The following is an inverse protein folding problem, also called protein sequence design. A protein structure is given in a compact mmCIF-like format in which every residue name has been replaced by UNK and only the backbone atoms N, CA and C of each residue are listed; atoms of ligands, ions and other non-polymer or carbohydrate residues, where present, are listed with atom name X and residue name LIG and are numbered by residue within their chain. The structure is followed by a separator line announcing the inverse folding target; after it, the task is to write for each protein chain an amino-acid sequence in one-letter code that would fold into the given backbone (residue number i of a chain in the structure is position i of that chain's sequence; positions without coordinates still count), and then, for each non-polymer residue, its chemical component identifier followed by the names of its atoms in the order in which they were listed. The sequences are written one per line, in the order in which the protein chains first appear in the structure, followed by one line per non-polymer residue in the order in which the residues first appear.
data_IF_899815998574
#
_entry.id   IF_899815998574
#
_cell.length_a   1.000
_cell.length_b   1.000
_cell.length_c   1.000
_cell.angle_alpha   90.00
_cell.angle_beta   90.00
_cell.angle_gamma   90.00
#
_symmetry.space_group_name_H-M   'P 1'
#
loop_
_entity.id
_entity.type
_entity.pdbx_description
1 polymer ?
#
# COMPACT_ATOMS: atom_id res chain seq x y z
N UNK A 1 9.98 26.75 -46.36
CA UNK A 1 9.83 26.69 -45.35
C UNK A 1 9.80 25.50 -44.65
N UNK A 2 10.53 24.49 -43.61
CA UNK A 2 10.10 23.04 -43.80
C UNK A 2 9.92 23.14 -42.28
N UNK A 3 7.95 22.54 -42.25
CA UNK A 3 7.90 22.39 -40.84
C UNK A 3 8.56 21.00 -40.23
N UNK A 4 9.61 20.94 -39.21
CA UNK A 4 10.10 19.73 -38.44
C UNK A 4 8.79 19.07 -37.54
N UNK A 5 8.33 18.15 -37.96
CA UNK A 5 7.18 17.48 -37.15
C UNK A 5 7.73 16.84 -35.88
N UNK A 6 7.77 17.52 -34.50
CA UNK A 6 8.53 16.94 -33.26
C UNK A 6 7.29 15.50 -33.17
N UNK A 7 7.84 13.91 -33.30
CA UNK A 7 7.23 13.04 -32.71
C UNK A 7 7.80 13.00 -31.52
N UNK A 8 6.93 12.84 -30.43
CA UNK A 8 6.81 12.63 -29.27
C UNK A 8 6.44 11.11 -29.63
N UNK A 9 7.63 10.38 -28.78
CA UNK A 9 7.69 9.30 -28.68
C UNK A 9 7.03 9.24 -27.16
N UNK A 10 6.03 9.10 -27.30
CA UNK A 10 5.12 8.63 -25.67
C UNK A 10 5.99 6.96 -25.39
N UNK A 11 6.39 6.89 -24.09
CA UNK A 11 7.54 5.89 -23.80
C UNK A 11 6.52 5.24 -22.75
N UNK A 12 5.57 4.08 -23.07
CA UNK A 12 4.96 3.17 -22.74
C UNK A 12 5.83 2.13 -21.88
N UNK A 13 5.34 2.58 -20.36
CA UNK A 13 6.40 1.69 -19.79
C UNK A 13 5.41 0.29 -19.62
N UNK A 14 5.74 -1.21 -20.07
CA UNK A 14 5.65 -2.09 -19.08
C UNK A 14 5.72 -2.18 -17.47
N UNK A 15 4.92 -1.89 -16.52
CA UNK A 15 4.93 -2.60 -15.22
C UNK A 15 5.03 -3.91 -15.29
N UNK A 16 6.15 -4.43 -15.44
CA UNK A 16 6.57 -6.68 -14.71
C UNK A 16 6.29 -6.14 -13.52
N UNK A 17 4.81 -6.85 -13.45
CA UNK A 17 4.40 -7.19 -12.27
C UNK A 17 4.83 -9.02 -12.19
N UNK A 18 5.81 -8.59 -10.82
CA UNK A 18 6.25 -10.43 -10.79
C UNK A 18 5.35 -11.20 -9.97
N UNK A 19 4.98 -12.11 -10.97
CA UNK A 19 3.69 -13.40 -10.04
C UNK A 19 4.33 -13.93 -8.76
N UNK A 20 3.68 -13.31 -7.89
CA UNK A 20 4.48 -14.15 -6.55
C UNK A 20 3.25 -15.32 -6.21
N UNK A 21 3.62 -16.47 -6.65
CA UNK A 21 2.48 -17.49 -6.31
C UNK A 21 2.48 -18.08 -4.32
N UNK A 22 1.26 -18.04 -4.21
CA UNK A 22 1.82 -18.42 -2.54
C UNK A 22 0.65 -19.60 -2.24
N UNK A 23 1.73 -21.02 -2.00
CA UNK A 23 0.61 -21.93 -1.68
C UNK A 23 0.80 -22.05 -0.24
N UNK A 24 -0.24 -21.91 0.49
CA UNK A 24 -0.51 -21.84 1.51
C UNK A 24 -0.10 -23.08 2.63
N UNK A 25 0.83 -23.14 3.67
CA UNK A 25 0.73 -24.31 4.16
C UNK A 25 0.16 -24.05 5.61
N UNK A 26 -1.29 -24.72 5.84
CA UNK A 26 -1.86 -24.70 7.34
C UNK A 26 -0.49 -25.69 8.29
N UNK A 27 -0.46 -24.60 9.28
CA UNK A 27 0.26 -25.54 10.76
C UNK A 27 -0.72 -25.05 11.76
N UNK A 28 -1.48 -25.77 12.05
CA UNK A 28 -1.87 -25.40 13.21
C UNK A 28 -1.32 -26.29 14.69
N UNK A 29 -0.95 -25.54 15.57
CA UNK A 29 -0.04 -25.75 16.92
C UNK A 29 -0.41 -24.38 18.26
N UNK A 30 -1.77 -25.53 18.89
CA UNK A 30 -1.49 -24.67 20.51
C UNK A 30 -0.17 -24.78 21.26
N UNK A 31 -0.17 -23.64 21.80
CA UNK A 31 0.74 -23.87 23.59
C UNK A 31 0.53 -22.67 24.10
N UNK A 32 0.15 -22.51 25.34
CA UNK A 32 -0.19 -21.62 26.56
C UNK A 32 1.08 -21.14 26.55
N UNK A 33 1.38 -20.24 27.04
CA UNK A 33 2.12 -19.46 28.18
C UNK A 33 1.66 -17.87 28.53
N UNK A 34 1.19 -17.69 29.77
CA UNK A 34 0.95 -16.10 30.26
C UNK A 34 2.12 -14.97 30.45
N UNK A 35 2.30 -14.44 29.80
CA UNK A 35 2.67 -12.68 30.48
C UNK A 35 1.80 -11.81 29.92
N UNK A 36 1.36 -10.94 31.31
CA UNK A 36 0.92 -9.74 30.99
C UNK A 36 1.89 -8.45 30.84
N UNK A 37 1.81 -8.40 29.16
CA UNK A 37 2.71 -7.06 28.86
C UNK A 37 1.36 -6.08 27.84
N UNK A 38 1.11 -5.45 28.22
CA UNK A 38 -0.33 -4.82 27.37
C UNK A 38 1.15 -3.93 25.78
N UNK A 39 0.93 -4.79 25.29
CA UNK A 39 1.09 -4.81 23.69
C UNK A 39 -0.27 -4.70 23.34
N UNK A 40 -0.74 -3.65 22.19
CA UNK A 40 -1.78 -3.60 21.14
C UNK A 40 -1.69 -4.90 20.34
N UNK A 41 -2.94 -5.74 20.99
CA UNK A 41 -3.05 -6.99 20.00
C UNK A 41 -2.97 -6.72 18.69
N UNK A 42 -1.69 -7.00 17.66
CA UNK A 42 -2.19 -6.62 16.28
C UNK A 42 -2.25 -8.26 16.13
N UNK A 43 -3.41 -8.71 16.44
CA UNK A 43 -3.43 -10.09 16.10
C UNK A 43 -3.87 -10.06 14.68
N UNK A 44 -2.95 -10.67 13.65
CA UNK A 44 -3.40 -10.97 12.09
C UNK A 44 -2.82 -10.44 11.00
N UNK A 45 -1.64 -9.77 11.05
CA UNK A 45 -0.85 -9.40 10.15
C UNK A 45 -0.13 -11.41 9.94
N UNK A 46 -0.47 -11.29 8.79
CA UNK A 46 0.54 -12.78 8.04
C UNK A 46 1.27 -12.16 7.51
N UNK A 47 2.62 -11.08 8.11
CA UNK A 47 3.69 -10.90 7.00
C UNK A 47 4.88 -12.16 6.98
N UNK A 48 5.18 -12.21 5.68
CA UNK A 48 6.75 -13.18 5.66
C UNK A 48 7.74 -12.50 6.44
N UNK A 49 8.16 -13.94 6.84
CA UNK A 49 9.23 -13.49 7.41
C UNK A 49 10.64 -12.62 6.78
N UNK A 50 10.22 -12.29 5.40
CA UNK A 50 11.22 -11.56 4.47
C UNK A 50 10.98 -10.62 4.63
N UNK A 51 9.56 -9.95 4.52
CA UNK A 51 9.09 -8.54 5.32
C UNK A 51 9.80 -8.42 6.79
N UNK A 52 9.73 -8.81 7.79
CA UNK A 52 9.59 -8.80 8.70
C UNK A 52 10.74 -8.24 9.15
N UNK A 53 12.34 -8.75 8.48
CA UNK A 53 13.78 -9.02 8.93
C UNK A 53 14.11 -7.35 8.26
N UNK A 54 13.19 -6.34 7.95
CA UNK A 54 13.36 -5.19 7.37
C UNK A 54 12.41 -4.26 8.45
N UNK A 55 12.04 -4.48 9.19
CA UNK A 55 11.50 -3.95 10.62
C UNK A 55 12.09 -2.93 10.90
N UNK A 56 13.45 -3.34 11.21
CA UNK A 56 14.12 -2.38 12.39
C UNK A 56 14.44 -1.13 11.49
N UNK A 57 14.71 -1.37 9.92
CA UNK A 57 15.25 -0.70 9.07
C UNK A 57 13.61 0.62 8.52
N UNK A 58 12.46 -0.05 8.47
CA UNK A 58 11.55 0.58 8.11
C UNK A 58 11.04 1.41 9.79
N UNK A 59 11.48 1.42 10.40
CA UNK A 59 11.14 1.73 12.09
C UNK A 59 12.70 3.00 12.04
N UNK A 60 13.70 2.96 11.77
CA UNK A 60 14.18 3.99 11.17
C UNK A 60 13.97 4.90 10.62
N UNK A 61 13.82 4.49 9.07
CA UNK A 61 13.24 5.78 8.33
C UNK A 61 11.87 6.56 8.28
N UNK A 62 10.92 5.25 9.18
CA UNK A 62 9.73 5.94 9.43
C UNK A 62 10.14 7.49 10.61
N UNK A 63 10.79 6.97 11.53
CA UNK A 63 11.04 8.18 12.47
C UNK A 63 11.48 9.04 12.01
N UNK A 64 12.63 8.90 11.14
CA UNK A 64 13.34 10.08 10.40
C UNK A 64 12.28 11.19 9.58
N UNK A 65 11.51 10.84 9.29
CA UNK A 65 10.17 11.26 8.52
C UNK A 65 8.68 11.33 9.14
N UNK A 66 8.79 11.42 10.26
CA UNK A 66 7.69 11.86 11.11
C UNK A 66 6.61 10.55 10.74
N UNK A 67 6.76 9.51 10.56
CA UNK A 67 5.27 8.41 10.29
C UNK A 67 5.89 7.31 11.24
N UNK A 68 6.15 7.43 12.32
CA UNK A 68 6.51 6.02 13.32
C UNK A 68 4.95 5.35 13.18
N UNK A 69 4.01 5.86 13.35
CA UNK A 69 2.52 5.35 13.53
C UNK A 69 2.40 4.40 12.38
N UNK A 70 2.98 4.59 11.26
CA UNK A 70 2.97 4.27 9.84
C UNK A 70 3.40 3.02 9.59
N UNK A 71 4.45 2.21 10.66
CA UNK A 71 5.33 1.34 10.09
C UNK A 71 4.39 0.30 9.32
N UNK A 72 3.49 -0.40 10.63
CA UNK A 72 2.70 -1.50 10.03
C UNK A 72 2.07 -1.19 8.04
N UNK A 73 1.80 0.01 7.69
CA UNK A 73 1.48 0.17 6.58
C UNK A 73 2.29 -0.01 5.97
N UNK A 74 3.81 0.71 6.09
CA UNK A 74 4.96 0.19 5.13
C UNK A 74 4.94 -1.12 5.14
N UNK A 75 5.23 -1.65 6.47
CA UNK A 75 5.66 -3.46 6.24
C UNK A 75 4.96 -3.95 5.24
N UNK A 76 3.18 -3.57 5.47
CA UNK A 76 2.35 -4.41 4.24
C UNK A 76 2.51 -3.88 2.42
N UNK A 77 2.98 -2.19 2.92
CA UNK A 77 3.83 -2.01 1.25
C UNK A 77 4.39 -3.31 1.03
N UNK A 78 5.31 -3.28 1.33
CA UNK A 78 6.48 -4.08 1.57
C UNK A 78 6.11 -5.64 1.13
N UNK A 79 5.10 -5.95 1.85
CA UNK A 79 4.69 -7.26 1.58
C UNK A 79 3.98 -7.47 0.04
N UNK A 80 3.32 -6.09 -0.31
CA UNK A 80 2.52 -6.16 -1.78
C UNK A 80 3.53 -6.02 -2.56
N UNK A 81 4.68 -5.20 -2.61
CA UNK A 81 5.24 -4.66 -3.96
C UNK A 81 6.79 -5.71 -4.33
N UNK A 82 6.94 -6.75 -2.86
CA UNK A 82 7.88 -7.60 -3.28
C UNK A 82 8.01 -9.07 -2.10
N UNK A 83 7.08 -8.71 -1.56
CA UNK A 83 7.40 -10.15 -0.68
C UNK A 83 8.48 -9.81 0.22
N UNK A 84 8.85 -8.82 0.13
CA UNK A 84 10.79 -8.74 1.24
C UNK A 84 11.67 -9.24 0.46
N UNK A 85 11.94 -9.42 -0.85
CA UNK A 85 12.73 -10.12 -1.27
C UNK A 85 13.15 -9.60 -2.31
N UNK A 86 12.91 -9.16 -2.79
CA UNK A 86 13.30 -8.02 -4.44
C UNK A 86 15.06 -7.03 -3.56
N UNK A 87 15.49 -6.60 -4.35
CA UNK A 87 16.79 -5.33 -4.05
C UNK A 87 15.68 -3.80 -3.43
N UNK A 88 14.63 -3.54 -4.75
CA UNK A 88 13.83 -2.45 -4.37
C UNK A 88 12.70 -2.71 -3.81
N UNK A 89 13.29 -3.50 -2.45
CA UNK A 89 11.58 -3.63 -1.36
C UNK A 89 10.41 -3.28 -1.34
N UNK A 90 10.32 -1.17 -1.72
CA UNK A 90 9.33 -1.05 -1.60
C UNK A 90 9.22 -0.20 -3.11
N UNK A 91 9.30 -0.72 -4.08
CA UNK A 91 9.72 -0.46 -5.46
C UNK A 91 9.23 0.82 -5.56
N UNK A 92 10.14 1.56 -4.66
CA UNK A 92 10.45 2.86 -4.81
C UNK A 92 11.46 3.79 -5.66
N UNK A 93 11.94 3.09 -6.19
CA UNK A 93 12.99 4.05 -7.57
C UNK A 93 11.72 4.46 -8.81
N UNK A 94 10.95 4.62 -8.84
CA UNK A 94 10.04 5.49 -9.81
C UNK A 94 9.71 6.17 -9.56
N UNK A 95 9.23 6.27 -8.03
CA UNK A 95 9.06 7.83 -7.05
C UNK A 95 10.77 9.07 -7.47
N UNK A 96 11.64 8.05 -7.64
CA UNK A 96 12.58 9.42 -8.18
C UNK A 96 13.13 9.53 -9.44
N UNK A 97 12.04 8.83 -10.24
CA UNK A 97 11.95 8.82 -11.88
C UNK A 97 13.47 8.01 -12.35
N UNK A 98 13.88 7.01 -11.71
CA UNK A 98 14.49 5.70 -11.96
C UNK A 98 14.33 4.61 -12.41
N UNK A 99 14.55 3.69 -13.25
CA UNK A 99 13.82 2.82 -14.04
C UNK A 99 13.51 1.36 -12.69
N UNK A 100 12.34 0.89 -12.50
CA UNK A 100 12.11 -0.38 -11.89
C UNK A 100 13.17 -1.09 -11.23
N UNK A 101 13.26 -1.28 -9.83
CA UNK A 101 14.78 -1.88 -9.11
C UNK A 101 16.01 -2.04 -9.16
N UNK A 102 15.77 -0.43 -9.18
CA UNK A 102 17.10 0.44 -9.39
C UNK A 102 17.87 1.04 -8.01
N UNK A 103 17.37 0.46 -6.72
CA UNK A 103 17.74 0.61 -5.61
C UNK A 103 18.16 -0.52 -4.90
N UNK A 104 19.08 -0.18 -4.03
CA UNK A 104 19.63 -1.19 -3.07
C UNK A 104 18.34 -0.90 -2.21
N UNK A 105 18.32 -2.39 -1.48
CA UNK A 105 17.13 -2.66 -0.09
C UNK A 105 16.72 -1.50 0.56
N UNK A 106 18.15 -0.84 1.63
CA UNK A 106 18.48 0.63 2.12
C UNK A 106 17.79 2.17 1.39
N UNK A 107 17.80 2.33 0.59
CA UNK A 107 17.78 2.84 -0.27
C UNK A 107 16.04 3.32 -0.93
N UNK A 108 16.27 2.27 -0.78
CA UNK A 108 14.26 1.73 -1.27
C UNK A 108 13.64 1.70 -0.08
N UNK A 109 14.09 1.17 1.47
CA UNK A 109 13.14 1.63 2.51
C UNK A 109 13.03 2.94 2.85
N UNK A 110 14.21 4.28 2.52
CA UNK A 110 14.37 5.19 2.81
C UNK A 110 13.91 6.29 1.78
N UNK A 111 13.13 5.77 0.77
CA UNK A 111 12.92 6.38 -0.21
C UNK A 111 11.47 6.21 -0.17
N UNK A 112 10.84 4.82 -0.20
CA UNK A 112 9.60 4.57 0.23
C UNK A 112 9.18 5.08 1.56
N UNK A 113 9.81 5.35 2.52
CA UNK A 113 9.03 6.15 3.69
C UNK A 113 8.94 7.87 3.19
N UNK A 114 10.22 8.56 2.80
CA UNK A 114 10.34 9.98 2.35
C UNK A 114 8.84 9.90 1.67
N UNK A 115 8.98 9.35 0.39
CA UNK A 115 7.94 9.28 -0.76
C UNK A 115 6.13 9.14 0.20
N UNK A 116 5.96 8.18 0.72
CA UNK A 116 4.96 8.00 2.23
C UNK A 116 4.80 9.05 2.85
N UNK A 117 5.69 9.87 3.65
CA UNK A 117 5.39 11.16 4.80
C UNK A 117 5.05 11.79 3.40
N UNK A 118 5.97 12.25 2.42
CA UNK A 118 4.93 13.37 1.09
C UNK A 118 3.90 13.67 0.64
N UNK A 119 3.45 12.13 0.61
CA UNK A 119 1.84 11.93 0.48
C UNK A 119 0.74 11.92 1.33
N UNK A 120 1.51 11.58 2.60
CA UNK A 120 0.41 11.44 3.87
C UNK A 120 0.29 13.19 3.93
N UNK A 121 1.63 13.91 4.07
CA UNK A 121 1.74 15.67 3.79
C UNK A 121 0.56 16.31 3.03
N UNK A 122 0.78 15.73 1.30
CA UNK A 122 -0.20 16.55 0.42
C UNK A 122 -1.64 16.25 0.70
N UNK A 123 -2.00 15.24 1.32
CA UNK A 123 -3.26 14.47 1.67
C UNK A 123 -4.27 15.82 2.70
N UNK A 124 -2.93 15.67 3.72
CA UNK A 124 -3.12 16.37 5.26
C UNK A 124 -3.81 17.84 4.64
N UNK A 125 -2.94 18.45 3.56
CA UNK A 125 -3.10 19.99 3.19
C UNK A 125 -3.98 20.04 2.64
N UNK A 126 -4.35 18.70 2.03
CA UNK A 126 -5.76 18.94 0.99
C UNK A 126 -7.34 18.44 1.95
N UNK A 127 -7.28 18.55 3.55
CA UNK A 127 -8.11 18.44 4.27
C UNK A 127 -8.34 16.78 4.12
N UNK A 128 -7.40 15.61 4.18
CA UNK A 128 -7.90 14.36 3.94
C UNK A 128 -7.00 13.59 5.04
N UNK A 129 -8.34 12.84 5.47
CA UNK A 129 -7.59 12.11 6.69
C UNK A 129 -7.85 10.42 6.47
N UNK A 130 -8.51 10.14 5.31
CA UNK A 130 -8.51 8.61 5.10
C UNK A 130 -6.93 8.05 4.50
N UNK A 131 -6.38 6.97 5.39
CA UNK A 131 -5.26 6.54 4.92
C UNK A 131 -5.15 5.83 3.81
N UNK A 132 -6.43 4.98 3.22
CA UNK A 132 -6.32 4.44 1.62
C UNK A 132 -6.46 5.44 0.62
N UNK A 133 -6.12 6.71 0.88
CA UNK A 133 -6.31 7.72 -0.46
C UNK A 133 -4.64 7.96 -0.21
N UNK A 134 -3.39 7.73 0.63
CA UNK A 134 -2.20 7.76 1.14
C UNK A 134 -2.02 6.36 0.39
N UNK A 135 -1.85 5.38 0.60
CA UNK A 135 -2.06 3.58 0.25
C UNK A 135 -2.05 3.89 -1.19
N UNK A 136 -3.33 4.46 -1.53
CA UNK A 136 -3.28 3.94 -3.16
C UNK A 136 -2.74 5.19 -3.95
N UNK A 137 -2.63 6.29 -3.21
CA UNK A 137 -1.45 7.30 -4.02
C UNK A 137 -0.22 7.11 -4.03
N UNK A 138 0.58 5.76 -3.29
CA UNK A 138 1.95 5.65 -3.13
C UNK A 138 1.88 4.48 -4.48
N UNK A 139 1.15 3.49 -5.09
CA UNK A 139 0.68 2.90 -6.26
C UNK A 139 0.31 3.75 -7.59
N UNK A 140 -0.57 4.41 -7.24
CA UNK A 140 -1.21 6.08 -8.68
C UNK A 140 0.32 6.71 -8.39
N UNK A 141 1.07 7.27 -7.72
CA UNK A 141 1.71 8.53 -8.09
C UNK A 141 0.44 9.11 -7.33
N UNK A 142 1.08 10.78 -6.90
CA UNK A 142 0.30 11.71 -6.27
C UNK A 142 -0.78 12.57 -6.23
N UNK A 143 -1.12 12.36 -7.91
CA UNK A 143 -2.08 12.70 -8.98
C UNK A 143 -3.63 12.10 -8.48
N UNK A 144 -3.04 10.69 -7.85
CA UNK A 144 -4.72 9.86 -7.21
C UNK A 144 -5.10 10.97 -6.34
N UNK A 145 -4.56 11.43 -5.14
CA UNK A 145 -4.67 12.19 -4.07
C UNK A 145 -5.20 13.57 -4.68
N UNK A 146 -4.93 14.19 -5.98
CA UNK A 146 -5.64 15.62 -6.52
C UNK A 146 -6.64 15.24 -6.89
N UNK A 147 -7.15 13.63 -7.29
CA UNK A 147 -7.99 13.64 -7.77
C UNK A 147 -9.42 13.27 -6.45
N UNK A 148 -8.72 12.03 -5.64
CA UNK A 148 -10.03 12.36 -4.70
C UNK A 148 -10.23 13.61 -3.82
N UNK A 149 -9.88 14.63 -3.62
CA UNK A 149 -9.81 15.80 -3.32
C UNK A 149 -11.02 16.54 -3.53
N UNK A 150 -10.32 16.51 -5.58
CA UNK A 150 -12.33 16.99 -5.85
C UNK A 150 -13.22 16.23 -6.19
N UNK A 151 -13.11 14.89 -5.53
CA UNK A 151 -14.37 13.59 -5.61
C UNK A 151 -15.00 13.06 -4.25
N UNK A 152 -14.68 14.02 -3.33
CA UNK A 152 -15.50 13.51 -1.99
C UNK A 152 -14.58 13.26 -0.84
N UNK A 153 -13.01 13.25 -1.21
CA UNK A 153 -12.04 13.76 -0.03
C UNK A 153 -11.62 12.50 0.50
N UNK A 154 -12.32 11.28 0.53
CA UNK A 154 -12.12 9.89 0.79
C UNK A 154 -12.12 8.93 -0.38
N UNK A 155 -10.86 7.50 -0.29
CA UNK A 155 -10.88 6.60 -1.17
C UNK A 155 -12.30 5.71 -1.23
N UNK A 156 -12.43 5.22 -2.63
CA UNK A 156 -13.07 4.27 -2.60
C UNK A 156 -12.84 3.50 -3.93
N UNK A 157 -13.13 2.40 -3.90
CA UNK A 157 -12.67 1.50 -4.71
C UNK A 157 -13.28 1.63 -6.44
N UNK A 158 -14.94 2.43 -6.61
CA UNK A 158 -14.95 3.03 -7.74
C UNK A 158 -14.31 4.34 -8.21
N UNK A 159 -13.66 4.94 -7.20
CA UNK A 159 -12.44 6.85 -7.46
C UNK A 159 -11.21 5.60 -8.28
N UNK A 160 -10.86 4.70 -7.60
CA UNK A 160 -9.60 4.13 -8.17
C UNK A 160 -9.49 3.28 -9.26
N UNK A 161 -10.64 2.63 -9.36
CA UNK A 161 -11.19 1.87 -10.89
C UNK A 161 -11.41 3.53 -12.00
N UNK A 162 -11.94 4.55 -11.82
CA UNK A 162 -12.13 5.28 -12.42
C UNK A 162 -10.97 5.89 -13.30
N UNK A 163 -9.93 6.24 -11.86
CA UNK A 163 -8.50 7.18 -12.25
C UNK A 163 -7.98 6.30 -13.03
N UNK A 164 -7.90 4.98 -13.16
CA UNK A 164 -6.75 3.65 -13.87
C UNK A 164 -7.33 3.72 -15.33
N UNK A 165 -8.68 3.48 -15.14
CA UNK A 165 -9.62 3.52 -16.24
C UNK A 165 -9.49 4.72 -17.55
N UNK A 166 -9.02 5.93 -17.10
CA UNK A 166 -8.80 7.35 -17.08
C UNK A 166 -7.51 7.16 -17.84
N UNK A 167 -6.42 6.84 -16.91
CA UNK A 167 -4.90 7.04 -17.38
C UNK A 167 -4.90 5.49 -18.26
N UNK A 168 -5.22 5.14 -18.45
CA UNK A 168 -5.33 3.62 -19.13
C UNK A 168 -5.86 3.57 -20.33
N UNK A 169 -6.69 5.13 -20.78
CA UNK A 169 -7.84 5.24 -21.86
C UNK A 169 -8.27 3.73 -22.09
N UNK A 170 -8.71 3.10 -20.69
CA UNK A 170 -9.94 2.20 -20.36
C UNK A 170 -9.05 0.89 -21.26
N UNK A 171 -7.78 0.84 -21.45
CA UNK A 171 -7.38 -0.89 -21.89
C UNK A 171 -6.92 -1.43 -20.27
N UNK A 172 -7.62 -2.81 -20.73
CA UNK A 172 -7.03 -3.86 -19.49
C UNK A 172 -6.58 -5.08 -19.46
N UNK A 173 -6.41 -5.46 -19.06
CA UNK A 173 -4.96 -6.40 -18.49
C UNK A 173 -6.05 -8.02 -17.95
N UNK A 174 -5.59 -9.01 -18.11
CA UNK A 174 -5.76 -10.51 -16.83
C UNK A 174 -5.17 -10.20 -15.75
N UNK A 175 -5.98 -9.87 -14.71
CA UNK A 175 -5.65 -10.16 -13.75
C UNK A 175 -5.93 -10.92 -12.29
N UNK A 176 -5.21 -12.70 -12.52
CA UNK A 176 -5.43 -13.45 -11.69
C UNK A 176 -5.55 -13.16 -9.98
N UNK A 177 -5.17 -12.48 -9.38
CA UNK A 177 -5.48 -12.14 -8.02
C UNK A 177 -6.54 -12.49 -7.34
N UNK A 178 -6.56 -13.36 -6.19
CA UNK A 178 -7.96 -13.54 -5.94
C UNK A 178 -8.91 -12.95 -5.23
N UNK A 179 -8.75 -11.27 -5.08
CA UNK A 179 -9.44 -9.93 -4.80
C UNK A 179 -10.06 -9.90 -6.40
N UNK A 180 -9.30 -9.91 -7.37
CA UNK A 180 -10.08 -9.10 -8.32
C UNK A 180 -10.57 -10.22 -9.18
N UNK A 181 -10.31 -11.61 -9.42
CA UNK A 181 -11.48 -12.78 -9.52
C UNK A 181 -12.61 -12.63 -8.94
N UNK A 182 -12.79 -12.47 -7.48
CA UNK A 182 -13.88 -12.42 -6.68
C UNK A 182 -14.75 -11.39 -7.17
N UNK A 183 -14.07 -10.57 -7.44
CA UNK A 183 -14.62 -8.74 -7.56
C UNK A 183 -15.15 -8.70 -8.97
N UNK A 184 -14.22 -9.09 -10.20
CA UNK A 184 -14.61 -8.31 -11.32
C UNK A 184 -14.92 -9.58 -12.55
N UNK A 185 -14.27 -11.04 -11.88
CA UNK A 185 -13.31 -11.75 -12.78
C UNK A 185 -12.23 -11.68 -13.52
N UNK A 186 -11.12 -11.50 -12.40
CA UNK A 186 -9.89 -10.98 -12.80
C UNK A 186 -9.34 -10.20 -13.76
N UNK A 187 -9.56 -9.23 -13.72
CA UNK A 187 -8.90 -8.15 -14.79
C UNK A 187 -8.49 -6.64 -13.79
N UNK A 188 -7.87 -5.73 -14.38
CA UNK A 188 -7.82 -5.02 -13.73
C UNK A 188 -7.42 -3.82 -15.06
N UNK A 189 -7.35 -2.30 -14.76
CA UNK A 189 -6.78 -1.29 -16.10
C UNK A 189 -5.19 -1.63 -16.23
N UNK A 190 -4.76 -1.45 -17.20
CA UNK A 190 -3.29 -1.30 -17.54
C UNK A 190 -2.32 0.42 -17.10
N UNK A 191 -3.13 -0.09 -15.69
CA UNK A 191 -2.40 1.60 -14.99
C UNK A 191 -2.43 1.18 -13.20
N UNK A 192 -0.96 0.94 -12.71
CA UNK A 192 -1.07 0.70 -11.27
C UNK A 192 -2.24 -0.84 -11.00
N UNK A 193 -2.62 -0.51 -9.92
CA UNK A 193 -3.25 -1.35 -9.40
C UNK A 193 -4.23 -0.79 -8.84
N UNK A 194 -5.52 -1.06 -9.13
CA UNK A 194 -6.72 -0.25 -8.55
C UNK A 194 -7.53 -1.24 -7.16
N UNK A 195 -7.17 -2.20 -7.09
CA UNK A 195 -6.77 -3.20 -5.79
C UNK A 195 -6.09 -3.39 -4.51
N UNK A 196 -5.07 -2.19 -4.93
CA UNK A 196 -3.85 -1.98 -4.18
C UNK A 196 -4.31 -1.85 -2.69
N UNK A 197 -5.17 -1.12 -2.35
CA UNK A 197 -6.09 -0.65 -1.31
C UNK A 197 -6.49 -2.26 -0.27
N UNK A 198 -6.85 -2.82 -1.26
CA UNK A 198 -7.73 -4.25 -0.46
C UNK A 198 -6.40 -4.89 -0.46
N UNK A 199 -5.42 -5.14 -1.44
CA UNK A 199 -4.18 -6.00 -1.23
C UNK A 199 -3.18 -5.90 0.29
N UNK A 200 -2.94 -3.90 0.43
CA UNK A 200 -2.42 -3.81 1.82
C UNK A 200 -3.12 -4.18 2.68
N UNK A 201 -4.21 -3.87 2.91
CA UNK A 201 -5.28 -3.87 4.01
C UNK A 201 -5.43 -5.56 4.57
N UNK A 202 -5.12 -6.13 3.21
CA UNK A 202 -4.85 -8.24 4.46
C UNK A 202 -3.81 -8.43 5.17
N UNK A 203 -3.18 -7.18 5.26
CA UNK A 203 -1.91 -6.96 6.21
C UNK A 203 -2.10 -6.50 7.38
N UNK A 204 -3.40 -5.55 7.10
CA UNK A 204 -3.34 -4.77 8.18
C UNK A 204 -5.14 -5.48 8.74
N UNK A 205 -4.76 -6.08 9.90
CA UNK A 205 -5.52 -6.54 10.83
C UNK A 205 -6.42 -5.30 11.69
N UNK A 206 -6.98 -4.13 10.54
CA UNK A 206 -8.14 -3.43 11.19
C UNK A 206 -9.25 -4.40 11.78
N UNK A 207 -9.52 -4.93 13.18
CA UNK A 207 -10.47 -5.37 13.22
C UNK A 207 -11.25 -3.68 14.23
N UNK A 208 -11.91 -3.69 12.88
CA UNK A 208 -13.30 -2.25 13.27
C UNK A 208 -13.76 -2.93 14.53
N UNK A 209 -13.23 -2.43 15.64
CA UNK A 209 -14.20 -2.79 16.93
C UNK A 209 -15.18 -1.33 16.74
N UNK A 210 -16.52 -2.20 16.94
CA UNK A 210 -17.80 -1.72 16.28
C UNK A 210 -17.71 -0.88 17.75
N UNK A 211 -18.25 0.68 17.29
CA UNK A 211 -18.70 0.74 18.19
C UNK A 211 -19.13 1.01 19.47
N UNK A 212 -20.10 -0.59 19.48
CA UNK A 212 -20.37 -0.86 20.84
C UNK A 212 -19.04 -1.11 21.82
N UNK A 213 -18.25 -2.29 21.11
CA UNK A 213 -17.20 -2.56 21.83
C UNK A 213 -16.01 -1.44 22.11
N UNK A 214 -15.72 -0.57 21.50
CA UNK A 214 -14.92 0.50 22.24
C UNK A 214 -15.61 0.96 23.20
N UNK A 215 -17.06 1.66 23.43
CA UNK A 215 -17.86 1.99 24.39
C UNK A 215 -18.14 1.55 25.35
N UNK A 216 -17.57 -0.42 24.95
CA UNK A 216 -18.11 -1.28 26.67
C UNK A 216 -16.30 -1.48 26.96
N UNK A 217 -15.60 -1.52 26.12
CA UNK A 217 -13.91 -1.10 26.98
C UNK A 217 -14.05 0.09 27.68
N UNK A 218 -14.18 1.00 27.09
CA UNK A 218 -14.19 2.73 27.74
C UNK A 218 -15.02 2.67 29.26
N UNK A 219 -16.23 2.16 28.60
CA UNK A 219 -17.41 1.73 29.99
C UNK A 219 -16.58 0.61 30.92
N UNK A 220 -16.10 -0.17 30.89
CA UNK A 220 -15.24 -1.02 31.85
C UNK A 220 -14.20 -0.12 32.70
N UNK A 221 -12.92 0.44 31.83
CA UNK A 221 -12.11 1.35 32.02
C UNK A 221 -12.45 2.40 33.07
N UNK A 222 -14.05 3.11 32.78
CA UNK A 222 -14.46 4.09 34.24
C UNK A 222 -14.91 3.52 35.47
N UNK A 223 -15.08 2.31 35.68
CA UNK A 223 -15.11 1.21 36.44
C UNK A 223 -14.20 2.05 37.75
N UNK A 224 -12.89 1.81 37.54
CA UNK A 224 -11.39 2.16 38.19
C UNK A 224 -11.28 3.40 38.62
#
# INVERSE_FOLDING_TARGET
MRLKRILIIGTIFPVLFSIVLFFGILISGEDDDSSNSYSPVYSGMNLSADVLKHQPMVEKYARENGISEYVNVLLAIIQVESGGTATDVMQSSESLGLPPNSLSTEESIKQGCKYFASLLSSCKAKGMNDINVVIQSYNYGGGYADYVAKNGKKHSFNLAENFAKNKSGGTKVTYTNPIAVSKNGGWRYNYGNMFYVELVNQYLNIKQFSNETVQAVMNEALKY
#
